data_IF_871151881244
#
_entry.id   IF_871151881244
#
_cell.length_a   1.000
_cell.length_b   1.000
_cell.length_c   1.000
_cell.angle_alpha   90.00
_cell.angle_beta   90.00
_cell.angle_gamma   90.00
#
_symmetry.space_group_name_H-M   'P 1'
#
loop_
_entity.id
_entity.type
_entity.pdbx_description
1 polymer ?
#
# COMPACT_ATOMS: atom_id res chain seq x y z
N UNK A 1 -15.60 -12.19 -6.99
CA UNK A 1 -15.45 -13.68 -7.04
C UNK A 1 -16.34 -12.75 -8.68
N UNK A 2 -17.62 -12.84 -8.92
CA UNK A 2 -18.15 -12.25 -10.22
C UNK A 2 -17.79 -11.56 -11.23
N UNK A 3 -17.04 -10.50 -10.89
CA UNK A 3 -16.49 -9.01 -11.57
C UNK A 3 -15.21 -10.30 -11.91
N UNK A 4 -13.88 -10.64 -11.37
CA UNK A 4 -13.02 -11.27 -12.00
C UNK A 4 -13.34 -12.21 -13.13
N UNK A 5 -14.21 -13.39 -12.93
CA UNK A 5 -14.57 -14.16 -14.46
C UNK A 5 -14.80 -13.48 -15.83
N UNK A 6 -15.73 -12.48 -15.30
CA UNK A 6 -15.87 -11.69 -16.63
C UNK A 6 -15.34 -11.08 -17.26
N UNK A 7 -13.84 -10.12 -16.55
CA UNK A 7 -12.72 -9.59 -17.08
C UNK A 7 -11.60 -10.56 -17.91
N UNK A 8 -11.87 -12.09 -17.66
CA UNK A 8 -11.07 -13.37 -17.90
C UNK A 8 -11.78 -13.82 -19.34
N UNK A 9 -13.40 -13.90 -19.58
CA UNK A 9 -14.41 -13.71 -20.37
C UNK A 9 -13.45 -12.53 -21.62
N UNK A 10 -13.92 -11.52 -21.04
CA UNK A 10 -13.50 -10.89 -22.33
C UNK A 10 -12.39 -10.71 -23.05
N UNK A 11 -10.94 -10.96 -22.36
CA UNK A 11 -10.02 -11.54 -22.41
C UNK A 11 -9.88 -12.35 -23.59
N UNK A 12 -10.57 -13.41 -23.51
CA UNK A 12 -10.42 -14.91 -23.98
C UNK A 12 -11.05 -14.23 -25.33
N UNK A 13 -11.88 -13.79 -25.38
CA UNK A 13 -12.84 -13.89 -26.30
C UNK A 13 -12.17 -12.41 -27.88
N UNK A 14 -11.34 -11.69 -26.97
CA UNK A 14 -10.77 -10.52 -27.47
C UNK A 14 -9.49 -11.33 -27.74
N UNK A 15 -8.58 -12.39 -27.29
CA UNK A 15 -8.05 -12.85 -28.10
C UNK A 15 -8.13 -13.92 -29.39
N UNK A 16 -9.77 -14.71 -29.16
CA UNK A 16 -9.74 -15.46 -29.98
C UNK A 16 -10.30 -14.74 -31.32
N UNK A 17 -11.46 -13.25 -31.28
CA UNK A 17 -11.39 -12.40 -32.36
C UNK A 17 -10.23 -11.71 -32.77
N UNK A 18 -9.17 -11.37 -31.79
CA UNK A 18 -8.16 -10.99 -32.83
C UNK A 18 -7.36 -12.72 -33.42
N UNK A 19 -7.09 -13.36 -33.16
CA UNK A 19 -6.70 -14.54 -33.74
C UNK A 19 -7.12 -14.65 -35.18
N UNK A 20 -8.97 -14.85 -34.96
CA UNK A 20 -9.55 -15.08 -36.21
C UNK A 20 -9.32 -13.58 -37.20
N UNK A 21 -8.78 -12.82 -36.73
CA UNK A 21 -9.12 -11.20 -37.50
C UNK A 21 -7.35 -11.60 -38.48
N UNK A 22 -6.47 -12.33 -37.23
CA UNK A 22 -5.24 -11.99 -38.12
C UNK A 22 -5.17 -13.45 -39.04
N UNK A 23 -6.15 -14.40 -38.87
CA UNK A 23 -6.17 -15.14 -39.89
C UNK A 23 -6.72 -14.84 -41.36
N UNK A 24 -7.49 -13.83 -41.05
CA UNK A 24 -8.19 -13.08 -41.85
C UNK A 24 -7.18 -12.28 -42.73
N UNK A 25 -6.58 -11.63 -42.20
CA UNK A 25 -5.47 -10.51 -42.92
C UNK A 25 -4.26 -11.31 -43.16
N UNK A 26 -3.85 -12.44 -42.97
CA UNK A 26 -2.68 -13.49 -43.60
C UNK A 26 -3.70 -13.81 -44.87
N UNK A 27 -4.44 -14.29 -45.26
CA UNK A 27 -5.69 -14.52 -46.49
C UNK A 27 -5.97 -13.29 -46.94
N UNK A 28 -6.08 -12.34 -46.57
CA UNK A 28 -6.04 -10.96 -47.47
C UNK A 28 -4.18 -10.73 -47.98
N UNK A 29 -3.63 -10.52 -47.42
CA UNK A 29 -2.24 -10.50 -47.68
C UNK A 29 -1.57 -11.42 -48.59
N UNK A 30 -2.05 -12.94 -48.49
CA UNK A 30 -1.45 -13.88 -49.32
C UNK A 30 -2.16 -13.35 -51.32
N UNK A 31 -3.44 -13.14 -50.72
CA UNK A 31 -4.15 -12.43 -52.14
C UNK A 31 -4.18 -10.90 -52.73
N UNK A 32 -3.52 -10.28 -51.71
CA UNK A 32 -2.54 -9.01 -52.15
C UNK A 32 -1.39 -9.38 -52.76
N UNK A 33 -0.09 -10.38 -51.97
CA UNK A 33 0.67 -10.71 -52.88
C UNK A 33 0.75 -10.61 -54.11
N UNK A 34 -0.30 -10.83 -54.96
CA UNK A 34 -0.69 -10.47 -56.99
C UNK A 34 -0.90 -9.49 -56.98
N UNK A 35 -1.06 -8.22 -55.78
CA UNK A 35 -1.26 -7.24 -56.36
C UNK A 35 0.08 -6.43 -55.91
N UNK A 36 1.23 -6.43 -55.00
CA UNK A 36 1.93 -5.83 -54.90
C UNK A 36 3.56 -6.39 -55.65
N UNK A 37 3.49 -7.41 -56.12
CA UNK A 37 4.50 -7.65 -57.43
C UNK A 37 4.10 -6.27 -58.78
N UNK A 38 2.94 -5.46 -58.81
CA UNK A 38 2.91 -4.71 -59.48
C UNK A 38 3.58 -2.98 -58.64
N UNK A 39 3.55 -3.21 -57.42
CA UNK A 39 4.18 -1.68 -56.87
C UNK A 39 4.99 -1.78 -56.35
N UNK A 40 6.12 -2.59 -56.38
CA UNK A 40 7.64 -2.80 -56.14
C UNK A 40 8.01 -1.97 -54.38
N UNK A 41 7.54 -2.42 -53.85
CA UNK A 41 7.48 -1.72 -51.89
C UNK A 41 7.26 -2.90 -51.02
N UNK A 42 8.10 -4.23 -50.53
CA UNK A 42 8.07 -4.99 -49.50
C UNK A 42 7.64 -4.40 -48.10
N UNK A 43 9.29 -3.43 -48.11
CA UNK A 43 9.23 -2.94 -47.04
C UNK A 43 8.63 -2.34 -46.16
N UNK A 44 7.18 -1.96 -46.81
CA UNK A 44 6.25 -0.70 -46.08
C UNK A 44 5.28 -1.79 -45.54
N UNK A 45 5.00 -2.99 -46.27
CA UNK A 45 4.11 -3.66 -46.05
C UNK A 45 4.43 -4.77 -44.47
N UNK A 46 5.94 -4.89 -44.46
CA UNK A 46 6.17 -5.63 -43.41
C UNK A 46 6.51 -4.62 -41.92
N UNK A 47 6.78 -3.61 -42.42
CA UNK A 47 6.59 -2.65 -40.81
C UNK A 47 5.16 -2.48 -40.31
N UNK A 48 4.57 -2.03 -41.67
CA UNK A 48 2.97 -2.03 -41.14
C UNK A 48 2.84 -3.24 -40.13
N UNK A 49 2.81 -4.31 -40.98
CA UNK A 49 1.91 -5.42 -40.45
C UNK A 49 2.78 -5.50 -39.23
N UNK A 50 3.83 -5.94 -38.97
CA UNK A 50 4.65 -5.91 -37.71
C UNK A 50 4.42 -4.82 -36.52
N UNK A 51 3.82 -3.75 -36.93
CA UNK A 51 3.19 -2.55 -35.58
C UNK A 51 1.75 -2.95 -35.56
N UNK A 52 1.10 -3.06 -35.83
CA UNK A 52 -0.32 -3.37 -36.05
C UNK A 52 -0.13 -5.28 -35.01
N UNK A 53 0.63 -5.53 -35.05
CA UNK A 53 0.45 -6.63 -33.88
C UNK A 53 1.51 -6.48 -32.80
N UNK A 54 2.51 -6.12 -33.07
CA UNK A 54 3.55 -5.48 -31.47
C UNK A 54 3.16 -4.75 -30.95
N UNK A 55 2.38 -3.22 -31.43
CA UNK A 55 1.69 -2.23 -30.73
C UNK A 55 0.67 -3.02 -29.33
N UNK A 56 -0.63 -3.64 -30.05
CA UNK A 56 -1.55 -4.08 -28.94
C UNK A 56 -1.07 -5.12 -27.93
N UNK A 57 -0.20 -6.24 -28.52
CA UNK A 57 0.61 -7.14 -27.73
C UNK A 57 1.25 -6.43 -26.51
N UNK A 58 1.80 -5.05 -26.79
CA UNK A 58 2.68 -4.43 -25.86
C UNK A 58 1.54 -3.80 -25.02
N UNK A 59 0.60 -2.92 -25.21
CA UNK A 59 -0.95 -2.47 -24.81
C UNK A 59 -1.38 -4.00 -23.66
N UNK A 60 -1.86 -4.57 -24.41
CA UNK A 60 -2.35 -5.81 -23.25
C UNK A 60 -1.42 -6.19 -22.02
N UNK A 61 0.10 -6.53 -22.84
CA UNK A 61 0.78 -6.75 -21.55
C UNK A 61 1.13 -5.93 -20.61
N UNK A 62 1.48 -4.28 -20.50
CA UNK A 62 1.09 -3.32 -20.09
C UNK A 62 -0.27 -3.25 -18.95
N UNK A 63 -1.45 -3.54 -19.74
CA UNK A 63 -2.77 -3.28 -18.75
C UNK A 63 -2.96 -4.55 -17.62
N UNK A 64 -2.24 -5.65 -17.84
CA UNK A 64 -1.94 -7.39 -17.25
C UNK A 64 -1.28 -7.29 -16.10
N UNK A 65 -0.16 -6.22 -16.41
CA UNK A 65 0.79 -5.88 -15.37
C UNK A 65 0.43 -4.99 -14.51
N UNK A 66 -0.03 -4.07 -14.91
CA UNK A 66 -1.18 -2.56 -13.98
C UNK A 66 -1.95 -3.00 -13.07
N UNK A 67 -3.07 -4.21 -14.12
CA UNK A 67 -3.84 -4.71 -13.11
C UNK A 67 -3.27 -5.62 -11.82
N UNK A 68 -2.23 -6.60 -12.26
CA UNK A 68 -1.72 -7.46 -10.97
C UNK A 68 -0.95 -7.03 -10.17
N UNK A 69 -0.52 -5.38 -10.49
CA UNK A 69 0.15 -4.29 -9.48
C UNK A 69 -0.99 -3.60 -8.47
N UNK A 70 -1.92 -3.48 -9.36
CA UNK A 70 -3.04 -3.35 -8.45
C UNK A 70 -3.81 -3.57 -7.60
N UNK A 71 -3.81 -5.21 -8.18
CA UNK A 71 -4.58 -5.90 -6.65
C UNK A 71 -3.78 -6.22 -5.95
N UNK A 72 -2.38 -6.49 -6.24
CA UNK A 72 -1.51 -6.58 -4.73
C UNK A 72 -1.45 -5.67 -3.85
N UNK A 73 -1.41 -4.15 -4.41
CA UNK A 73 -1.82 -3.08 -3.61
C UNK A 73 -3.33 -3.33 -2.24
N UNK A 74 -3.91 -3.34 -3.10
CA UNK A 74 -4.91 -3.71 -2.49
C UNK A 74 -6.02 -4.73 -1.96
N UNK A 75 -4.42 -5.85 -2.26
CA UNK A 75 -4.99 -6.61 -1.14
C UNK A 75 -4.06 -6.79 0.16
N UNK A 76 -3.04 -5.97 -0.01
CA UNK A 76 -2.02 -5.18 0.94
C UNK A 76 -3.32 -4.52 1.89
N UNK A 77 -3.65 -3.20 1.62
CA UNK A 77 -4.07 -2.64 2.27
C UNK A 77 -5.18 -3.47 2.84
N UNK A 78 -6.17 -4.42 2.56
CA UNK A 78 -6.82 -4.95 3.33
C UNK A 78 -6.60 -6.04 4.28
N UNK A 79 -5.55 -6.30 4.14
CA UNK A 79 -4.93 -7.45 5.02
C UNK A 79 -4.71 -6.38 6.53
N UNK A 80 -4.31 -5.33 6.09
CA UNK A 80 -3.60 -4.47 6.96
C UNK A 80 -4.83 -3.68 7.89
N UNK A 81 -6.36 -4.03 7.03
CA UNK A 81 -7.09 -3.46 7.82
C UNK A 81 -7.90 -4.70 8.36
N UNK A 82 -8.23 -5.57 7.42
CA UNK A 82 -8.43 -7.14 8.64
C UNK A 82 -7.72 -7.20 9.67
N UNK A 83 -6.40 -6.90 9.63
CA UNK A 83 -5.72 -6.83 10.77
C UNK A 83 -5.70 -5.97 12.05
N UNK A 84 -6.02 -4.93 11.53
CA UNK A 84 -6.12 -3.74 12.83
C UNK A 84 -7.88 -4.14 13.37
N UNK A 85 -8.54 -4.62 12.37
CA UNK A 85 -10.06 -5.17 13.20
C UNK A 85 -10.39 -5.79 14.09
N UNK A 86 -8.99 -7.17 13.50
CA UNK A 86 -8.95 -8.20 14.15
C UNK A 86 -8.28 -8.04 16.09
N UNK A 87 -7.14 -6.81 15.71
CA UNK A 87 -6.66 -6.37 16.86
C UNK A 87 -7.33 -5.71 18.08
N UNK A 88 -8.17 -4.95 17.53
CA UNK A 88 -9.11 -4.31 17.45
C UNK A 88 -10.35 -5.24 19.11
N UNK A 89 -10.46 -6.19 18.35
CA UNK A 89 -11.54 -7.03 19.17
C UNK A 89 -10.22 -8.36 20.53
N UNK A 90 -9.28 -8.00 20.90
CA UNK A 90 -8.18 -8.27 21.80
C UNK A 90 -8.56 -7.92 22.91
N UNK A 91 -7.97 -8.97 24.16
CA UNK A 91 -8.97 -8.33 25.52
C UNK A 91 -7.61 -7.68 25.98
N UNK A 92 -7.92 -6.48 26.62
CA UNK A 92 -6.86 -5.44 27.19
C UNK A 92 -7.05 -4.36 25.89
N UNK A 93 -7.57 -4.76 24.53
CA UNK A 93 -7.20 -2.86 23.86
C UNK A 93 -8.43 -2.27 23.71
N UNK A 94 -7.58 -0.87 23.92
CA UNK A 94 -8.98 0.39 24.37
C UNK A 94 -8.81 0.94 22.75
N UNK A 95 -9.93 1.63 22.45
CA UNK A 95 -9.92 2.25 21.41
C UNK A 95 -9.79 4.10 21.80
N UNK A 96 -9.35 4.57 20.40
CA UNK A 96 -9.12 6.18 20.67
C UNK A 96 -10.08 6.73 19.49
N UNK A 97 -10.13 7.71 19.43
CA UNK A 97 -10.34 8.57 18.16
C UNK A 97 -10.08 8.07 16.95
N UNK A 98 -10.33 7.98 15.68
CA UNK A 98 -10.26 8.12 14.23
C UNK A 98 -9.51 6.91 13.90
N UNK A 99 -10.18 5.71 14.63
CA UNK A 99 -9.79 4.25 14.32
C UNK A 99 -8.15 3.83 14.65
N UNK A 100 -7.97 4.68 16.24
CA UNK A 100 -6.65 4.48 16.40
C UNK A 100 -6.99 3.10 17.97
N UNK A 101 -6.04 2.49 18.27
CA UNK A 101 -6.34 1.40 19.74
C UNK A 101 -4.71 1.64 20.36
N UNK A 102 -5.31 1.31 21.36
CA UNK A 102 -4.11 1.04 22.24
C UNK A 102 -3.93 -0.02 23.28
N UNK A 103 -2.81 -0.84 23.60
CA UNK A 103 -2.98 -1.33 24.77
C UNK A 103 -2.05 -1.05 25.83
N UNK A 104 -2.37 -1.01 27.15
CA UNK A 104 -1.50 -0.58 28.14
C UNK A 104 -0.53 -2.08 28.14
N UNK A 105 0.77 -1.39 28.42
CA UNK A 105 2.18 -2.49 28.71
C UNK A 105 2.55 -2.58 30.23
N UNK A 106 2.87 -0.86 30.38
CA UNK A 106 2.94 -0.32 31.67
C UNK A 106 2.13 0.73 32.03
N UNK A 107 1.50 1.17 33.12
CA UNK A 107 1.07 1.93 33.97
C UNK A 107 2.04 3.23 34.98
N UNK A 108 2.07 3.89 34.36
CA UNK A 108 2.90 5.39 34.78
C UNK A 108 2.66 5.85 35.78
N UNK A 109 2.81 6.95 36.01
CA UNK A 109 2.55 8.03 37.23
C UNK A 109 0.88 8.95 36.70
N UNK A 110 0.33 8.32 37.06
CA UNK A 110 -1.22 9.32 36.84
C UNK A 110 -1.91 10.47 37.30
N UNK A 111 -0.76 10.42 38.15
CA UNK A 111 -0.64 11.83 39.08
C UNK A 111 0.23 13.36 37.81
N UNK A 112 1.13 12.31 37.27
CA UNK A 112 1.70 13.50 36.63
C UNK A 112 0.84 14.27 35.12
N UNK A 113 1.08 15.40 35.01
CA UNK A 113 0.63 16.11 33.75
C UNK A 113 0.62 15.52 32.26
N UNK A 114 -0.54 15.36 31.48
CA UNK A 114 -0.57 14.50 29.86
C UNK A 114 0.07 15.77 29.12
N UNK A 115 0.57 15.25 28.10
CA UNK A 115 1.40 16.18 27.53
C UNK A 115 -0.16 17.05 26.11
N UNK A 116 0.16 18.21 25.99
CA UNK A 116 -0.63 18.92 24.85
C UNK A 116 -0.29 18.78 23.87
N UNK A 117 -0.57 19.01 22.72
CA UNK A 117 -0.04 19.22 21.51
C UNK A 117 1.35 19.65 21.29
N UNK A 118 1.38 20.99 21.90
CA UNK A 118 2.35 21.76 21.90
C UNK A 118 3.96 21.04 23.24
N UNK A 119 3.50 20.27 23.69
CA UNK A 119 4.64 19.81 24.87
C UNK A 119 5.44 19.11 24.02
N UNK A 120 6.84 19.56 24.03
CA UNK A 120 7.91 18.87 23.67
C UNK A 120 7.81 17.46 24.70
N UNK A 121 8.42 16.47 24.08
CA UNK A 121 7.92 15.07 24.44
C UNK A 121 8.89 14.29 24.53
N UNK A 122 9.33 13.45 25.88
CA UNK A 122 10.59 12.66 25.59
C UNK A 122 10.49 11.17 25.85
N UNK A 123 10.82 10.41 24.73
CA UNK A 123 10.27 9.02 24.34
C UNK A 123 10.70 7.73 23.97
N UNK A 124 10.81 6.91 24.29
CA UNK A 124 11.85 5.98 23.81
C UNK A 124 10.47 5.36 22.79
N UNK A 125 10.72 4.41 21.78
CA UNK A 125 9.86 3.51 20.35
C UNK A 125 10.32 2.91 20.34
N UNK A 126 9.72 1.68 19.80
CA UNK A 126 9.79 0.94 18.28
C UNK A 126 9.21 0.86 17.33
N UNK A 127 9.00 1.44 16.12
CA UNK A 127 8.05 1.03 15.14
C UNK A 127 8.46 -0.12 14.35
N UNK A 128 6.58 -1.17 14.54
CA UNK A 128 6.64 -1.97 13.46
C UNK A 128 5.82 -2.29 12.33
N UNK A 129 5.57 -2.94 11.56
CA UNK A 129 4.76 -3.08 10.12
C UNK A 129 3.57 -4.34 10.67
N UNK A 130 2.51 -4.95 10.41
CA UNK A 130 1.75 -5.69 10.89
C UNK A 130 2.24 -7.36 10.36
N UNK A 131 3.63 -7.42 10.34
CA UNK A 131 4.46 -8.43 9.64
C UNK A 131 5.89 -8.89 10.40
N UNK A 132 5.60 -8.01 11.60
CA UNK A 132 6.60 -7.98 12.79
C UNK A 132 7.78 -7.39 11.92
N UNK A 133 7.74 -6.50 11.25
CA UNK A 133 9.17 -6.43 10.58
C UNK A 133 8.97 -4.63 11.15
N UNK A 134 10.51 -4.92 12.03
CA UNK A 134 11.01 -2.88 12.66
C UNK A 134 11.44 -2.39 11.65
N UNK A 135 10.70 -1.40 11.14
CA UNK A 135 11.12 -0.24 10.60
C UNK A 135 11.64 0.86 11.35
N UNK A 136 11.69 1.41 12.50
CA UNK A 136 12.42 2.39 13.08
C UNK A 136 12.33 1.92 14.63
N UNK A 137 13.41 2.59 15.39
CA UNK A 137 13.93 2.32 16.64
C UNK A 137 14.81 3.38 17.50
N UNK A 138 14.15 3.79 18.20
CA UNK A 138 15.09 4.78 19.42
C UNK A 138 15.83 3.69 20.35
N UNK A 139 15.62 2.52 20.66
CA UNK A 139 15.79 1.81 21.95
C UNK A 139 17.37 1.07 21.49
N UNK A 140 17.87 1.54 22.92
CA UNK A 140 19.73 1.35 22.27
C UNK A 140 20.51 2.74 22.16
N UNK A 141 19.81 3.46 21.66
CA UNK A 141 20.67 4.88 21.87
C UNK A 141 19.66 5.75 22.51
N UNK A 142 19.38 7.44 22.13
CA UNK A 142 18.93 8.20 22.38
C UNK A 142 17.31 8.47 22.46
N UNK A 143 16.84 8.66 23.66
CA UNK A 143 15.22 8.69 23.37
C UNK A 143 15.44 9.98 22.36
N UNK A 144 13.92 9.79 22.11
CA UNK A 144 13.17 10.81 20.63
C UNK A 144 12.94 12.21 21.74
N UNK A 145 13.50 13.26 21.28
CA UNK A 145 12.90 14.31 21.81
C UNK A 145 12.57 15.61 20.94
N UNK A 146 11.25 15.66 20.80
CA UNK A 146 10.43 16.51 20.18
C UNK A 146 9.33 17.23 20.26
N UNK A 147 8.76 18.16 19.38
CA UNK A 147 7.50 18.61 19.91
C UNK A 147 6.37 18.08 19.11
N UNK A 148 5.49 17.37 20.16
CA UNK A 148 4.41 17.00 19.62
C UNK A 148 3.68 17.00 18.64
N UNK A 149 3.40 18.15 18.05
CA UNK A 149 2.98 18.66 16.74
C UNK A 149 3.66 18.02 15.75
N UNK A 150 4.53 17.75 15.96
CA UNK A 150 5.71 17.22 14.62
C UNK A 150 5.52 15.83 14.30
N UNK A 151 5.09 14.95 14.93
CA UNK A 151 5.16 13.40 14.59
C UNK A 151 3.58 13.30 13.82
N UNK A 152 3.55 12.46 13.72
CA UNK A 152 2.16 11.62 13.12
C UNK A 152 0.85 11.13 13.75
N UNK A 153 0.12 11.88 13.01
CA UNK A 153 -1.69 12.07 13.50
C UNK A 153 -1.78 11.19 14.82
N UNK A 154 -1.34 9.55 14.62
CA UNK A 154 -1.91 8.83 15.87
C UNK A 154 -0.89 8.77 16.96
N UNK A 155 0.00 9.16 16.95
CA UNK A 155 1.16 9.84 18.39
C UNK A 155 0.43 10.89 19.24
N UNK A 156 -0.38 11.74 18.04
CA UNK A 156 -0.41 12.88 18.63
C UNK A 156 -2.07 12.79 19.72
N UNK A 157 -2.28 11.93 19.03
CA UNK A 157 -3.71 11.68 19.69
C UNK A 157 -3.46 10.75 20.90
N UNK A 158 -2.63 9.49 20.58
CA UNK A 158 -2.50 8.57 21.59
C UNK A 158 -1.72 9.26 22.86
N UNK A 159 -0.94 9.95 22.61
CA UNK A 159 0.29 10.88 23.59
C UNK A 159 -0.48 11.65 24.51
N UNK A 160 -1.40 12.42 24.15
CA UNK A 160 -2.02 13.20 24.93
C UNK A 160 -3.22 12.53 26.05
N UNK A 161 -3.06 10.88 26.19
CA UNK A 161 -3.67 10.44 26.93
C UNK A 161 -2.90 9.78 27.45
N UNK A 162 -1.27 9.84 27.73
CA UNK A 162 -0.53 8.92 28.40
C UNK A 162 0.37 10.08 29.46
N UNK A 163 0.56 9.63 30.23
CA UNK A 163 1.15 9.92 31.81
C UNK A 163 2.47 9.22 31.83
N UNK A 164 3.37 10.16 32.60
CA UNK A 164 5.11 9.95 32.44
C UNK A 164 5.27 8.85 33.36
N UNK A 165 5.55 7.87 32.45
CA UNK A 165 6.38 6.56 32.79
C UNK A 165 5.19 5.24 32.09
N UNK A 166 4.01 5.73 31.78
CA UNK A 166 3.32 5.28 30.65
C UNK A 166 4.00 3.93 29.24
N UNK A 167 3.83 2.81 29.05
CA UNK A 167 4.16 2.23 28.37
C UNK A 167 2.99 1.37 27.46
N UNK A 168 2.98 1.91 26.27
CA UNK A 168 1.49 1.89 25.65
C UNK A 168 1.97 0.77 24.26
N UNK A 169 1.47 -0.06 23.39
CA UNK A 169 1.44 -0.60 22.43
C UNK A 169 0.22 0.24 21.55
N UNK A 170 0.27 0.90 20.50
CA UNK A 170 -0.31 1.48 19.76
C UNK A 170 -0.52 1.14 17.98
N UNK A 171 -1.81 0.55 18.38
CA UNK A 171 -2.35 0.22 16.70
C UNK A 171 -2.62 1.70 15.68
N UNK A 172 -1.96 1.91 14.90
CA UNK A 172 -2.18 3.66 13.89
C UNK A 172 -3.03 2.43 12.45
N UNK A 173 -4.02 2.93 11.88
CA UNK A 173 -4.20 2.95 11.06
C UNK A 173 -3.53 4.21 10.31
N UNK A 174 -3.52 3.16 8.69
CA UNK A 174 -2.76 4.43 7.73
C UNK A 174 -3.02 5.64 7.82
N UNK A 175 -3.94 5.94 7.77
CA UNK A 175 -4.17 7.14 7.57
C UNK A 175 -4.30 8.21 8.87
N UNK A 176 -3.95 7.92 9.67
CA UNK A 176 -3.57 8.75 10.74
C UNK A 176 -2.23 8.48 10.95
N UNK A 177 -1.09 7.70 9.66
CA UNK A 177 0.52 7.51 10.05
C UNK A 177 1.15 7.73 8.55
N UNK A 178 1.27 7.14 7.79
CA UNK A 178 1.84 7.77 6.55
C UNK A 178 0.90 7.70 5.29
N UNK A 179 -0.32 7.48 5.30
CA UNK A 179 -1.83 7.12 4.20
C UNK A 179 -0.90 6.28 3.27
N UNK A 180 -1.47 6.54 2.34
CA UNK A 180 -1.32 5.66 0.93
C UNK A 180 0.62 5.70 0.50
N UNK A 181 1.17 6.65 1.28
CA UNK A 181 2.57 7.04 0.47
C UNK A 181 3.27 6.01 0.62
N UNK A 182 4.82 5.16 0.24
CA UNK A 182 5.46 4.86 0.86
C UNK A 182 6.39 5.51 1.89
N UNK A 183 7.05 4.44 2.63
CA UNK A 183 7.90 5.10 3.28
C UNK A 183 9.33 3.72 3.29
N UNK A 184 10.64 4.17 3.66
CA UNK A 184 11.62 3.28 3.85
C UNK A 184 11.31 2.21 4.69
N UNK A 185 11.27 1.16 4.21
CA UNK A 185 10.50 0.30 5.40
C UNK A 185 9.24 -0.14 5.36
N UNK A 186 8.32 1.12 4.87
CA UNK A 186 6.93 1.02 5.15
C UNK A 186 5.93 1.15 3.97
N UNK A 187 5.71 0.09 3.33
CA UNK A 187 4.50 0.32 2.31
C UNK A 187 3.54 1.13 2.52
N UNK A 188 3.39 1.69 1.99
CA UNK A 188 1.82 2.82 1.07
C UNK A 188 0.37 1.65 1.67
N UNK A 189 -0.51 2.46 2.88
CA UNK A 189 -1.24 1.99 3.42
C UNK A 189 -1.06 1.19 4.16
N UNK A 190 0.19 1.21 4.93
CA UNK A 190 0.55 0.07 6.27
C UNK A 190 -0.69 0.25 7.34
N UNK A 191 -0.78 -0.18 7.88
CA UNK A 191 -1.09 -0.29 9.64
C UNK A 191 0.13 -0.02 10.31
N UNK A 192 0.60 0.77 11.82
CA UNK A 192 1.73 1.02 12.00
C UNK A 192 1.25 0.14 13.57
N UNK A 193 2.04 0.03 14.20
CA UNK A 193 2.36 -0.49 15.25
C UNK A 193 3.83 -0.02 16.40
N UNK A 194 3.70 0.76 17.16
CA UNK A 194 4.58 1.21 18.15
C UNK A 194 4.53 0.72 19.78
N UNK A 195 5.28 0.41 19.92
CA UNK A 195 5.72 0.17 21.54
C UNK A 195 6.52 1.41 22.00
N UNK A 196 5.87 2.34 22.81
CA UNK A 196 5.94 4.08 22.81
C UNK A 196 6.22 3.38 24.85
N UNK A 197 7.00 4.51 24.72
CA UNK A 197 7.45 4.50 26.65
C UNK A 197 7.47 6.38 26.76
N UNK A 198 6.57 6.63 27.30
CA UNK A 198 7.15 8.26 27.93
C UNK A 198 7.45 8.44 29.26
N UNK A 199 8.94 9.28 28.67
CA UNK A 199 9.57 9.28 29.58
C UNK A 199 9.76 11.06 30.18
N UNK A 200 9.65 12.14 29.80
CA UNK A 200 9.07 12.94 30.07
C UNK A 200 8.38 14.24 29.44
N UNK A 201 8.21 15.19 30.02
CA UNK A 201 7.47 16.27 28.74
C UNK A 201 7.88 17.54 29.76
N UNK A 202 8.20 18.40 28.70
CA UNK A 202 8.68 19.77 28.63
C UNK A 202 7.31 20.87 27.90
#
# INVERSE_FOLDING_TARGET
MKLKKRKIKYAAIFCICWFAFLVILVDGVLKFQTLVDCFGSYALVETGLLLLVILPTIAVYRLTKEDKTMSKKTQYIQANKDWLEAKSKEEGVKALPKGIYYKVLAEGDTSSAQPTVRSIITAHYTGKTIDGKQFDSSRGGVPLACRLCDLIEGWIIAMQQMHIGDKWELYIPAEMGYGKFSQPGIPGGSTLIFEIELLGIA
#
